data_IF_460628707894
#
_entry.id   IF_460628707894
#
_cell.length_a   1.000
_cell.length_b   1.000
_cell.length_c   1.000
_cell.angle_alpha   90.00
_cell.angle_beta   90.00
_cell.angle_gamma   90.00
#
_symmetry.space_group_name_H-M   'P 1'
#
loop_
_entity.id
_entity.type
_entity.pdbx_description
1 polymer ?
#
# COMPACT_ATOMS: atom_id res chain seq x y z
N UNK A 1 19.21 -5.58 12.98
CA UNK A 1 18.10 -4.69 12.81
C UNK A 1 17.14 -5.42 13.05
N UNK A 2 16.33 -5.10 14.20
CA UNK A 2 14.94 -5.81 14.93
C UNK A 2 14.20 -6.72 13.94
N UNK A 3 13.70 -7.62 13.79
CA UNK A 3 13.18 -8.42 12.99
C UNK A 3 11.72 -7.97 13.45
N UNK A 4 11.29 -7.03 13.18
CA UNK A 4 9.56 -6.73 13.56
C UNK A 4 8.69 -7.17 12.85
N UNK A 5 7.16 -7.63 13.21
CA UNK A 5 6.43 -8.25 12.54
C UNK A 5 5.96 -8.12 11.55
N UNK A 6 6.43 -5.94 11.47
CA UNK A 6 6.05 -5.67 10.06
C UNK A 6 6.96 -6.49 8.71
N UNK A 7 8.34 -5.79 9.27
CA UNK A 7 9.81 -6.60 8.14
C UNK A 7 8.94 -8.30 7.43
N UNK A 8 8.59 -9.17 8.48
CA UNK A 8 8.31 -10.29 7.80
C UNK A 8 6.92 -10.24 7.17
N UNK A 9 5.73 -9.53 7.51
CA UNK A 9 4.96 -9.19 6.57
C UNK A 9 5.08 -8.72 5.28
N UNK A 10 5.92 -7.78 5.12
CA UNK A 10 6.32 -6.83 3.84
C UNK A 10 7.12 -7.92 3.08
N UNK A 11 8.37 -8.95 3.69
CA UNK A 11 8.61 -10.51 2.42
C UNK A 11 7.70 -11.23 2.12
N UNK A 12 6.44 -11.64 3.10
CA UNK A 12 5.50 -12.58 2.47
C UNK A 12 4.76 -11.97 1.00
N UNK A 13 4.67 -10.45 0.93
CA UNK A 13 3.85 -9.70 0.04
C UNK A 13 4.28 -9.40 -0.79
N UNK A 14 4.22 -10.61 -2.22
CA UNK A 14 4.97 -10.17 -3.41
C UNK A 14 4.65 -8.72 -3.75
N UNK A 15 3.61 -8.37 -3.99
CA UNK A 15 3.00 -6.96 -4.41
C UNK A 15 3.31 -6.16 -3.40
N UNK A 16 3.96 -6.06 -2.17
CA UNK A 16 4.69 -4.73 -1.85
C UNK A 16 6.30 -4.93 -1.58
N UNK A 17 7.28 -6.48 -2.16
CA UNK A 17 7.98 -6.17 -2.53
C UNK A 17 8.39 -5.87 -3.78
N UNK A 18 7.71 -6.33 -4.94
CA UNK A 18 7.74 -5.63 -5.84
C UNK A 18 7.67 -4.07 -5.98
N UNK A 19 6.95 -3.26 -5.29
CA UNK A 19 6.88 -2.02 -4.68
C UNK A 19 8.04 -1.30 -4.58
N UNK A 20 8.42 -1.73 -3.50
CA UNK A 20 9.77 -1.65 -3.09
C UNK A 20 11.31 -1.67 -4.13
N UNK A 21 10.83 -2.83 -5.09
CA UNK A 21 12.01 -3.06 -5.81
C UNK A 21 12.04 -1.70 -7.14
N UNK A 22 10.85 -1.44 -6.97
CA UNK A 22 10.62 -0.32 -8.78
C UNK A 22 11.13 0.51 -8.04
N UNK A 23 10.97 0.93 -6.28
CA UNK A 23 11.69 2.43 -6.00
C UNK A 23 12.04 2.61 -5.36
N UNK A 24 13.40 0.88 -4.96
CA UNK A 24 14.42 1.34 -4.66
C UNK A 24 15.39 1.25 -6.41
N UNK A 25 14.97 0.66 -7.21
CA UNK A 25 15.68 0.69 -8.32
C UNK A 25 15.76 2.61 -8.96
N UNK A 26 14.72 3.27 -9.16
CA UNK A 26 14.85 4.28 -9.02
C UNK A 26 15.40 5.28 -8.08
N UNK A 27 16.03 4.97 -6.93
CA UNK A 27 16.39 5.35 -5.72
C UNK A 27 18.32 5.29 -5.58
N UNK A 28 18.79 4.53 -6.72
CA UNK A 28 19.74 3.13 -6.66
C UNK A 28 21.22 4.11 -6.74
N UNK A 29 21.25 5.54 -6.88
CA UNK A 29 22.10 6.36 -7.05
C UNK A 29 22.12 7.65 -5.53
N UNK A 30 21.33 7.18 -4.54
CA UNK A 30 21.11 8.11 -3.60
C UNK A 30 20.82 7.76 -2.25
N UNK A 31 21.64 6.98 -1.48
CA UNK A 31 21.38 6.43 -0.58
C UNK A 31 20.59 6.95 0.65
N UNK A 32 20.62 7.85 0.55
CA UNK A 32 19.60 8.73 1.61
C UNK A 32 18.33 8.27 1.56
N UNK A 33 17.53 7.79 0.41
CA UNK A 33 16.26 7.91 -0.42
C UNK A 33 16.40 6.23 0.22
N UNK A 34 16.74 5.38 0.38
CA UNK A 34 16.84 4.30 0.79
C UNK A 34 16.11 4.13 1.77
N UNK A 35 16.30 4.49 2.88
CA UNK A 35 15.18 5.31 4.39
C UNK A 35 13.83 5.46 4.34
N UNK A 36 13.67 6.16 3.21
CA UNK A 36 12.29 6.98 2.55
C UNK A 36 11.45 5.51 2.03
N UNK A 37 12.39 4.29 0.77
CA UNK A 37 11.74 3.79 0.27
C UNK A 37 11.68 2.80 1.79
N UNK A 38 12.15 2.17 2.52
CA UNK A 38 11.84 1.85 3.75
C UNK A 38 11.07 1.65 4.62
N UNK A 39 10.64 3.41 4.58
CA UNK A 39 9.28 4.16 5.35
C UNK A 39 8.22 3.58 4.56
N UNK A 40 8.27 3.52 3.20
CA UNK A 40 7.07 3.55 2.26
C UNK A 40 6.48 2.20 2.12
N UNK A 41 7.55 1.07 2.48
CA UNK A 41 7.34 -0.17 2.46
C UNK A 41 6.58 -0.72 3.95
N UNK A 42 7.06 0.19 5.08
CA UNK A 42 6.37 0.16 6.35
C UNK A 42 5.28 0.64 6.19
N UNK A 43 4.72 2.15 5.66
CA UNK A 43 3.67 2.56 5.73
C UNK A 43 2.51 1.41 4.83
N UNK A 44 2.92 0.97 4.17
CA UNK A 44 2.13 -0.11 3.22
C UNK A 44 1.66 -1.50 3.76
N UNK A 45 2.30 -2.10 4.64
CA UNK A 45 2.00 -2.53 5.71
C UNK A 45 1.53 -2.52 6.52
N UNK A 46 1.75 -1.57 7.39
CA UNK A 46 0.22 -1.04 8.58
C UNK A 46 -1.11 -1.13 8.02
N UNK A 47 -1.13 -0.52 6.47
CA UNK A 47 -2.66 -0.52 5.76
C UNK A 47 -2.63 -1.39 5.11
N UNK A 48 -1.74 -2.60 5.07
CA UNK A 48 -2.54 -4.08 5.04
C UNK A 48 -2.92 -4.47 6.05
N UNK A 49 -2.62 -4.90 7.45
CA UNK A 49 -2.72 -5.13 8.36
C UNK A 49 -4.40 -4.32 8.77
N UNK A 50 -4.21 -2.85 8.97
CA UNK A 50 -5.81 -2.70 8.96
C UNK A 50 -6.81 -2.79 8.11
N UNK A 51 -6.16 -3.04 7.12
CA UNK A 51 -7.26 -3.50 5.67
C UNK A 51 -7.40 -5.27 6.08
N UNK A 52 -6.87 -6.20 6.52
CA UNK A 52 -7.29 -6.90 7.33
C UNK A 52 -7.97 -7.35 7.88
N UNK A 53 -7.90 -6.33 9.37
CA UNK A 53 -8.97 -5.95 10.59
C UNK A 53 -10.41 -5.76 10.12
N UNK A 54 -10.06 -4.87 9.22
CA UNK A 54 -11.44 -4.22 8.38
C UNK A 54 -12.42 -5.28 8.14
N UNK A 55 -11.61 -6.34 6.92
CA UNK A 55 -11.85 -7.42 5.74
C UNK A 55 -11.00 -8.61 5.40
N UNK A 56 -11.67 -9.76 6.36
CA UNK A 56 -10.09 -10.65 6.47
C UNK A 56 -10.63 -11.30 4.88
N UNK A 57 -10.98 -10.92 4.03
CA UNK A 57 -10.82 -11.31 2.67
C UNK A 57 -9.84 -10.60 2.20
N UNK A 58 -9.06 -9.35 2.53
CA UNK A 58 -8.32 -8.71 1.55
C UNK A 58 -6.85 -9.83 2.39
N UNK A 59 -6.29 -10.40 1.63
CA UNK A 59 -5.18 -11.37 1.64
C UNK A 59 -3.95 -10.13 1.36
N UNK A 60 -3.65 -9.12 0.37
CA UNK A 60 -2.62 -8.93 -0.54
C UNK A 60 -2.90 -7.50 -0.72
N UNK A 61 -2.05 -6.24 -1.14
CA UNK A 61 -2.42 -5.20 -1.79
C UNK A 61 -2.80 -5.17 -2.87
N UNK A 62 -2.69 -5.97 -3.86
CA UNK A 62 -3.83 -6.68 -4.93
C UNK A 62 -5.06 -6.47 -4.78
N UNK A 63 -5.62 -7.58 -3.89
CA UNK A 63 -6.77 -7.23 -3.20
C UNK A 63 -7.70 -5.78 -3.12
N UNK A 64 -6.91 -5.21 -2.52
CA UNK A 64 -7.74 -3.77 -2.50
C UNK A 64 -8.08 -3.10 -3.44
N UNK A 65 -7.00 -3.43 -4.39
CA UNK A 65 -7.43 -2.69 -5.83
C UNK A 65 -8.79 -3.44 -6.49
N UNK A 66 -9.30 -4.25 -6.46
CA UNK A 66 -10.53 -5.24 -6.73
C UNK A 66 -11.85 -4.37 -5.93
N UNK A 67 -12.61 -3.91 -7.06
CA UNK A 67 -13.76 -2.99 -7.08
C UNK A 67 -14.75 -3.37 -5.98
N UNK A 68 -15.28 -4.50 -6.01
CA UNK A 68 -16.27 -4.69 -4.90
C UNK A 68 -15.96 -4.32 -3.31
N UNK A 69 -14.17 -4.43 -3.40
CA UNK A 69 -14.12 -4.11 -1.79
C UNK A 69 -13.12 -3.07 -1.20
N UNK A 70 -13.68 -2.09 -2.51
CA UNK A 70 -13.36 -0.82 -2.48
C UNK A 70 -13.62 0.27 -1.04
N UNK A 71 -14.86 -0.26 -0.66
CA UNK A 71 -15.46 0.29 0.73
C UNK A 71 -15.02 0.13 1.84
N UNK A 72 -14.48 -0.93 1.77
CA UNK A 72 -13.81 -1.56 3.18
C UNK A 72 -12.30 -1.29 2.80
N UNK A 73 -11.67 -0.56 2.05
CA UNK A 73 -10.51 -0.52 1.83
C UNK A 73 -10.30 0.91 2.42
N UNK A 74 -11.58 1.83 1.67
CA UNK A 74 -11.72 3.40 1.99
C UNK A 74 -11.82 3.36 3.64
N UNK A 75 -12.29 2.35 3.78
CA UNK A 75 -12.44 2.45 5.73
C UNK A 75 -11.16 2.09 6.30
N UNK A 76 -10.44 1.53 5.61
CA UNK A 76 -9.03 0.84 6.37
C UNK A 76 -8.26 2.25 6.21
N UNK A 77 -8.15 3.28 5.04
CA UNK A 77 -7.67 3.86 4.62
C UNK A 77 -7.99 4.97 6.10
N UNK A 78 -9.17 5.48 5.90
CA UNK A 78 -9.69 6.27 7.17
C UNK A 78 -8.91 5.71 8.43
N UNK A 79 -9.58 4.86 8.84
CA UNK A 79 -8.77 4.27 10.14
C UNK A 79 -7.48 4.03 10.10
N UNK A 80 -6.41 4.05 9.26
CA UNK A 80 -4.83 4.35 9.56
C UNK A 80 -4.57 5.74 9.56
N UNK A 81 -5.71 6.66 8.96
CA UNK A 81 -5.14 8.05 9.07
C UNK A 81 -5.66 8.55 10.27
N UNK A 82 -6.09 7.89 10.74
CA UNK A 82 -7.06 8.38 12.81
C UNK A 82 -8.17 9.35 11.66
N UNK A 83 -8.55 8.98 10.98
CA UNK A 83 -9.91 10.13 10.68
C UNK A 83 -11.39 10.13 11.81
N UNK A 84 -11.69 11.53 12.36
CA UNK A 84 -12.56 11.34 12.95
C UNK A 84 -13.69 11.33 12.61
N UNK A 85 -14.78 10.15 13.07
CA UNK A 85 -15.96 10.51 12.24
C UNK A 85 -17.24 11.29 12.86
N UNK A 86 -16.67 12.09 13.80
CA UNK A 86 -17.56 13.32 14.52
C UNK A 86 -17.03 14.58 13.88
N UNK A 87 -16.09 15.05 13.91
CA UNK A 87 -15.89 15.90 13.07
C UNK A 87 -15.45 16.05 12.20
N UNK A 88 -15.36 14.86 10.85
CA UNK A 88 -15.08 15.03 9.74
C UNK A 88 -13.60 15.32 9.01
N UNK A 89 -12.58 15.15 10.42
CA UNK A 89 -11.24 15.26 10.16
C UNK A 89 -10.03 13.97 10.25
N UNK A 90 -9.24 14.36 9.92
CA UNK A 90 -7.69 13.66 9.48
C UNK A 90 -7.28 13.83 10.80
N UNK A 91 -6.65 12.70 11.70
CA UNK A 91 -5.52 13.12 12.53
C UNK A 91 -4.44 13.21 11.54
N UNK A 92 -4.02 12.55 10.85
CA UNK A 92 -2.90 12.56 9.73
C UNK A 92 -3.42 12.93 8.13
N UNK A 93 -4.06 14.39 7.78
CA UNK A 93 -4.51 14.95 6.22
C UNK A 93 -3.28 14.20 5.35
N UNK A 94 -2.08 14.48 5.42
CA UNK A 94 -0.68 14.02 4.49
C UNK A 94 -0.89 12.60 4.19
N UNK A 95 -0.76 12.12 5.06
CA UNK A 95 -1.18 10.37 5.44
C UNK A 95 -2.02 10.39 4.30
N UNK A 96 -3.19 10.24 4.38
CA UNK A 96 -4.66 9.97 3.51
C UNK A 96 -4.03 10.26 1.89
N UNK A 97 -3.38 11.86 2.05
CA UNK A 97 -3.54 12.15 0.45
C UNK A 97 -2.16 11.28 0.16
N UNK A 98 -1.15 10.74 0.67
CA UNK A 98 -0.09 9.92 0.19
C UNK A 98 -0.72 8.60 0.06
N UNK A 99 -0.81 7.94 1.20
CA UNK A 99 -1.71 6.53 0.58
C UNK A 99 -2.92 6.57 -0.56
N UNK A 100 -3.82 7.76 -1.06
CA UNK A 100 -4.19 7.55 -2.19
C UNK A 100 -3.35 7.88 -3.35
N UNK A 101 -2.36 8.71 -3.16
CA UNK A 101 -1.26 7.97 -4.43
C UNK A 101 -1.05 7.65 -4.71
N UNK A 102 -0.10 6.43 -3.59
CA UNK A 102 0.43 5.14 -3.52
C UNK A 102 -0.17 4.25 -4.42
N UNK A 103 -2.14 4.29 -3.89
CA UNK A 103 -3.28 3.55 -4.52
C UNK A 103 -3.56 3.48 -6.03
N UNK A 104 -3.07 4.59 -5.79
CA UNK A 104 -3.68 5.13 -7.84
C UNK A 104 -2.44 4.68 -8.52
N UNK A 105 -1.06 4.45 -7.98
CA UNK A 105 -0.47 3.85 -8.79
C UNK A 105 -0.28 2.55 -8.88
N UNK A 106 -0.64 1.64 -7.40
CA UNK A 106 -0.83 0.55 -7.72
C UNK A 106 -2.08 -0.11 -8.72
N UNK A 107 -2.97 1.45 -8.52
CA UNK A 107 -4.13 0.34 -10.06
C UNK A 107 -3.43 0.79 -11.46
N UNK A 108 -2.87 1.82 -11.61
CA UNK A 108 -1.80 2.13 -13.22
C UNK A 108 -0.83 0.98 -13.25
N UNK A 109 -0.17 -0.12 -12.36
CA UNK A 109 0.07 -1.15 -12.22
C UNK A 109 -0.53 -2.12 -12.32
N UNK A 110 -1.46 -2.55 -12.04
CA UNK A 110 -2.35 -3.70 -12.06
C UNK A 110 -2.94 -3.41 -13.89
N UNK A 111 -3.48 -2.59 -14.29
CA UNK A 111 -3.92 -1.74 -15.43
C UNK A 111 -2.78 -2.46 -16.49
N UNK A 112 -1.87 -1.47 -16.46
CA UNK A 112 -0.96 -2.27 -17.38
C UNK A 112 -0.10 -3.82 -17.13
N UNK A 113 -1.07 -4.68 -16.38
CA UNK A 113 -0.33 -5.38 -16.23
C UNK A 113 -1.28 -6.24 -17.10
N UNK A 114 -2.43 -6.25 -16.85
CA UNK A 114 -3.74 -6.90 -17.57
C UNK A 114 -3.86 -6.77 -19.01
N UNK A 115 -3.43 -5.50 -19.55
CA UNK A 115 -2.91 -5.09 -21.24
C UNK A 115 -1.99 -5.73 -21.60
N UNK A 116 -1.07 -5.94 -21.03
CA UNK A 116 0.24 -7.00 -21.07
C UNK A 116 0.06 -8.73 -21.27
N UNK A 117 -0.78 -8.71 -20.55
CA UNK A 117 -1.56 -10.35 -21.01
C UNK A 117 -2.40 -9.91 -22.04
N UNK A 118 -3.52 -9.51 -21.71
CA UNK A 118 -4.31 -9.26 -23.60
C UNK A 118 -3.50 -8.88 -24.54
N UNK A 119 -2.14 -8.68 -24.76
CA UNK A 119 -1.45 -8.89 -26.28
C UNK A 119 -0.99 -10.46 -26.53
N UNK A 120 -0.59 -11.14 -25.54
CA UNK A 120 -0.17 -12.71 -25.69
C UNK A 120 -1.36 -13.27 -25.22
N UNK A 121 -2.69 -12.97 -25.64
CA UNK A 121 -3.24 -13.73 -26.31
C UNK A 121 -4.43 -13.93 -28.17
#
# INVERSE_FOLDING_TARGET
MANDTISFIARMNVTIVSFGEKMFAKCAKQPHQFQYVKQKIRELVRFLLVARDTNPSIISLKDCINPPIFKDVIRAVRETCKFDGMDGTYGAPSLALKLWHSFRKCAGLLKSQAYKQKTQS
#
